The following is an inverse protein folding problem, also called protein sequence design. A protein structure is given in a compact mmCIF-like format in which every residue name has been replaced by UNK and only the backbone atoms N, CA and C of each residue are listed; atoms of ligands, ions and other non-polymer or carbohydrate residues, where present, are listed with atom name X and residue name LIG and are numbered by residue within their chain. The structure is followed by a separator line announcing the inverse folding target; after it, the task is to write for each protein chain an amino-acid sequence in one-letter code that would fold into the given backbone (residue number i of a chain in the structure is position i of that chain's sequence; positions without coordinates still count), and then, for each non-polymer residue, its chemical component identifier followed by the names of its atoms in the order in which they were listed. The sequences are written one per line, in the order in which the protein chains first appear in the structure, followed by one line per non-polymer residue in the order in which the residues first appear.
data_IF_805847169199
#
_entry.id   IF_805847169199
#
_cell.length_a   1.000
_cell.length_b   1.000
_cell.length_c   1.000
_cell.angle_alpha   90.00
_cell.angle_beta   90.00
_cell.angle_gamma   90.00
#
_symmetry.space_group_name_H-M   'P 1'
#
loop_
_entity.id
_entity.type
_entity.pdbx_description
1 polymer ?
#
# COMPACT_ATOMS: atom_id res chain seq x y z
N UNK A 1 -1.49 -31.00 -24.75
CA UNK A 1 -1.91 -29.84 -25.48
C UNK A 1 -2.15 -28.95 -24.34
N UNK A 2 -1.38 -28.25 -23.48
CA UNK A 2 -1.16 -27.59 -22.47
C UNK A 2 -1.84 -26.32 -23.48
N UNK A 3 -2.95 -25.85 -23.67
CA UNK A 3 -3.24 -24.73 -24.23
C UNK A 3 -2.99 -24.00 -23.21
N UNK A 4 -2.18 -22.86 -23.22
CA UNK A 4 -1.79 -21.08 -22.34
C UNK A 4 -2.86 -20.89 -22.14
N UNK A 5 -3.40 -20.92 -20.87
CA UNK A 5 -5.11 -20.49 -20.04
C UNK A 5 -3.99 -19.28 -19.76
N UNK A 6 -3.06 -19.08 -19.50
CA UNK A 6 -1.94 -17.79 -19.16
C UNK A 6 -2.85 -16.64 -19.28
N UNK A 7 -3.25 -15.89 -20.32
CA UNK A 7 -4.23 -14.77 -20.85
C UNK A 7 -5.25 -15.03 -20.29
N UNK A 8 -5.79 -16.08 -19.66
CA UNK A 8 -7.43 -15.59 -19.23
C UNK A 8 -7.44 -15.33 -18.12
N UNK A 9 -6.20 -16.18 -17.67
CA UNK A 9 -6.34 -16.29 -16.03
C UNK A 9 -5.36 -14.96 -15.86
N UNK A 10 -4.66 -14.17 -16.24
CA UNK A 10 -4.45 -12.82 -16.00
C UNK A 10 -5.57 -12.03 -16.59
N UNK A 11 -6.59 -11.92 -17.13
CA UNK A 11 -7.48 -10.74 -17.28
C UNK A 11 -8.38 -11.41 -15.89
N UNK A 12 -8.55 -12.57 -15.36
CA UNK A 12 -9.36 -12.26 -14.24
C UNK A 12 -8.28 -12.39 -13.11
N UNK A 13 -7.21 -12.60 -12.85
CA UNK A 13 -6.58 -12.07 -11.87
C UNK A 13 -6.45 -10.38 -11.96
N UNK A 14 -6.53 -9.83 -13.14
CA UNK A 14 -6.78 -8.39 -13.04
C UNK A 14 -8.04 -7.77 -12.55
N UNK A 15 -9.11 -8.65 -13.08
CA UNK A 15 -10.40 -8.07 -12.66
C UNK A 15 -10.23 -8.42 -11.16
N UNK A 16 -9.96 -9.31 -10.47
CA UNK A 16 -9.96 -9.68 -9.03
C UNK A 16 -9.32 -8.49 -8.31
N UNK A 17 -8.56 -8.13 -8.59
CA UNK A 17 -7.25 -7.49 -8.05
C UNK A 17 -7.99 -5.86 -8.29
N UNK A 18 -8.40 -5.22 -9.34
CA UNK A 18 -9.30 -4.56 -9.34
C UNK A 18 -10.76 -4.39 -8.14
N UNK A 19 -11.49 -5.42 -8.07
CA UNK A 19 -12.49 -5.45 -7.23
C UNK A 19 -11.79 -5.42 -5.52
N UNK A 20 -10.83 -5.96 -5.44
CA UNK A 20 -9.90 -6.28 -3.86
C UNK A 20 -9.45 -4.42 -3.82
N UNK A 21 -8.51 -3.79 -4.65
CA UNK A 21 -8.57 -2.75 -4.16
C UNK A 21 -10.01 -1.93 -3.91
N UNK A 22 -10.79 -1.98 -4.60
CA UNK A 22 -11.88 -1.03 -4.58
C UNK A 22 -12.75 -1.26 -3.30
N UNK A 23 -12.50 -2.73 -2.46
CA UNK A 23 -12.96 -2.89 -1.65
C UNK A 23 -12.14 -2.31 -0.43
N UNK A 24 -10.63 -2.35 -0.49
CA UNK A 24 -9.42 -1.74 0.55
C UNK A 24 -9.69 0.19 0.28
N UNK A 25 -10.08 0.46 -0.78
CA UNK A 25 -9.99 1.69 -0.89
C UNK A 25 -11.49 2.56 0.14
N UNK A 26 -12.53 1.60 0.34
CA UNK A 26 -13.82 2.02 0.51
C UNK A 26 -13.67 1.54 2.29
N UNK A 27 -12.86 0.97 2.82
CA UNK A 27 -12.28 0.35 3.97
C UNK A 27 -11.56 1.76 4.31
N UNK A 28 -10.80 2.06 3.48
CA UNK A 28 -9.89 3.58 3.89
C UNK A 28 -10.56 4.51 4.39
N UNK A 29 -11.71 5.09 3.46
CA UNK A 29 -12.44 6.08 3.14
C UNK A 29 -13.32 5.36 4.82
N UNK A 30 -13.73 4.59 5.23
CA UNK A 30 -14.48 4.15 6.49
C UNK A 30 -13.95 4.32 7.76
N UNK A 31 -12.71 3.70 7.45
CA UNK A 31 -12.21 3.88 8.75
C UNK A 31 -11.27 4.20 8.81
N UNK A 32 -10.78 5.12 8.17
CA UNK A 32 -9.81 6.67 8.08
C UNK A 32 -10.89 8.10 8.68
N UNK A 33 -11.90 7.67 7.96
CA UNK A 33 -12.95 8.61 8.76
C UNK A 33 -13.04 9.09 9.91
N UNK A 34 -13.19 7.53 10.77
CA UNK A 34 -13.23 7.12 11.95
C UNK A 34 -11.91 7.11 13.11
N UNK A 35 -11.02 7.36 12.14
CA UNK A 35 -9.17 7.64 13.21
C UNK A 35 -8.83 6.09 13.45
N UNK A 36 -9.44 4.65 13.03
CA UNK A 36 -9.36 3.17 13.22
C UNK A 36 -8.14 3.01 12.12
N UNK A 37 -6.85 3.56 12.04
CA UNK A 37 -5.62 3.28 11.61
C UNK A 37 -5.37 2.15 11.98
N UNK A 38 -5.52 1.76 13.05
CA UNK A 38 -4.50 0.20 13.46
C UNK A 38 -5.48 -0.77 12.67
N UNK A 39 -6.88 -0.68 12.92
CA UNK A 39 -7.76 -1.75 11.93
C UNK A 39 -7.49 -1.57 10.83
N UNK A 40 -7.23 -0.41 9.75
CA UNK A 40 -6.95 0.05 8.75
C UNK A 40 -5.73 -1.14 8.48
N UNK A 41 -4.41 -0.83 9.17
CA UNK A 41 -3.58 -1.21 8.93
C UNK A 41 -3.58 -2.74 8.44
N UNK A 42 -4.43 -3.57 9.97
CA UNK A 42 -4.26 -5.23 9.67
C UNK A 42 -5.03 -5.46 8.59
N UNK A 43 -5.77 -4.70 7.93
CA UNK A 43 -6.67 -5.03 7.11
C UNK A 43 -5.93 -4.89 5.92
N UNK A 44 -5.19 -3.65 5.13
CA UNK A 44 -4.87 -3.56 4.24
C UNK A 44 -3.43 -4.83 4.45
N UNK A 45 -2.25 -5.08 5.19
CA UNK A 45 -1.69 -5.89 5.08
C UNK A 45 -2.15 -7.17 4.73
N UNK A 46 -3.28 -7.81 5.00
CA UNK A 46 -3.89 -9.05 4.84
C UNK A 46 -3.82 -9.15 3.01
N UNK A 47 -4.30 -7.55 2.09
CA UNK A 47 -4.54 -7.46 1.10
C UNK A 47 -2.97 -7.76 0.17
N UNK A 48 -1.88 -7.30 1.11
CA UNK A 48 -0.43 -6.89 0.14
C UNK A 48 -0.02 -8.98 0.15
N UNK A 49 -0.78 -10.11 0.36
CA UNK A 49 -0.47 -11.40 -0.48
C UNK A 49 -0.74 -11.15 -1.66
N UNK A 50 -1.57 -10.58 -2.25
CA UNK A 50 -2.26 -10.64 -3.45
C UNK A 50 -1.82 -9.26 -4.00
N UNK A 51 -1.01 -8.48 -3.72
CA UNK A 51 -0.59 -6.90 -4.04
C UNK A 51 0.89 -6.85 -5.35
N UNK A 52 0.97 -8.03 -5.83
CA UNK A 52 2.45 -7.77 -6.13
C UNK A 52 2.86 -7.03 -7.51
N UNK A 53 3.64 -5.99 -7.33
CA UNK A 53 3.80 -5.17 -8.42
C UNK A 53 2.78 -3.60 -8.09
N UNK A 54 1.83 -3.75 -7.42
CA UNK A 54 0.72 -3.18 -7.58
C UNK A 54 0.92 -1.92 -6.60
N UNK A 55 1.20 -0.84 -7.10
CA UNK A 55 1.79 0.62 -6.36
C UNK A 55 0.55 1.15 -5.50
N UNK A 56 -0.57 1.01 -5.87
CA UNK A 56 -1.68 1.63 -5.08
C UNK A 56 -2.06 0.89 -3.78
N UNK A 57 -1.90 -0.15 -3.61
CA UNK A 57 -1.78 -1.05 -2.60
C UNK A 57 -0.84 -1.17 -1.60
N UNK A 58 0.24 -0.92 -2.32
CA UNK A 58 1.70 -0.73 -1.26
C UNK A 58 1.09 0.78 -0.44
N UNK A 59 1.30 1.30 -1.43
CA UNK A 59 1.04 2.87 -0.77
C UNK A 59 0.15 3.13 0.17
N UNK A 60 -1.30 2.62 -0.20
CA UNK A 60 -2.29 2.08 1.07
C UNK A 60 -1.88 1.75 2.44
N UNK A 61 -1.04 0.38 2.16
CA UNK A 61 -0.78 0.19 3.21
C UNK A 61 0.37 0.97 4.45
N UNK A 62 1.69 1.40 3.09
CA UNK A 62 2.23 2.29 3.98
C UNK A 62 1.55 4.00 4.83
N UNK A 63 0.75 4.22 4.59
CA UNK A 63 0.11 5.65 4.54
C UNK A 63 -0.68 5.18 5.77
N UNK A 64 -0.84 4.03 6.24
CA UNK A 64 -2.07 3.39 7.23
C UNK A 64 -1.05 2.67 8.21
N UNK A 65 0.55 2.49 8.17
CA UNK A 65 1.30 2.23 8.91
C UNK A 65 1.34 3.64 9.68
N UNK A 66 1.93 4.30 9.23
CA UNK A 66 1.94 6.01 9.51
C UNK A 66 1.39 6.59 10.34
N UNK A 67 -0.26 6.70 9.93
CA UNK A 67 -1.30 7.00 10.92
C UNK A 67 -1.58 5.81 11.96
N UNK A 68 -1.10 5.10 11.98
CA UNK A 68 -0.96 4.23 13.20
C UNK A 68 -0.27 4.06 14.14
N UNK A 69 1.18 4.72 13.97
CA UNK A 69 2.40 5.41 14.61
C UNK A 69 3.19 4.54 14.72
N UNK A 70 2.98 3.44 13.24
CA UNK A 70 3.87 2.40 13.17
C UNK A 70 4.96 2.97 11.96
N UNK A 71 5.65 3.99 12.27
CA UNK A 71 6.14 5.24 11.55
C UNK A 71 7.56 4.43 10.43
N UNK A 72 8.62 3.75 11.62
CA UNK A 72 9.47 3.62 11.29
C UNK A 72 9.14 1.84 9.78
N UNK A 73 8.24 1.14 10.06
CA UNK A 73 7.66 0.46 8.98
C UNK A 73 6.84 0.97 7.99
N UNK A 74 5.99 2.09 8.27
CA UNK A 74 5.86 2.88 7.73
C UNK A 74 6.60 3.24 6.29
N UNK A 75 7.65 4.18 6.75
CA UNK A 75 9.08 4.34 6.05
C UNK A 75 9.51 3.38 5.21
N UNK A 76 9.45 1.68 5.77
CA UNK A 76 10.31 0.83 4.97
C UNK A 76 9.38 0.33 3.84
N UNK A 77 7.81 0.18 3.83
CA UNK A 77 7.07 0.55 3.02
C UNK A 77 6.95 1.05 1.82
N UNK A 78 7.00 2.11 2.46
CA UNK A 78 7.48 3.82 1.06
C UNK A 78 9.02 3.80 0.34
N UNK A 79 9.79 2.85 1.13
CA UNK A 79 11.01 2.86 0.06
C UNK A 79 10.79 1.48 -1.03
N UNK A 80 9.95 0.44 -1.00
CA UNK A 80 9.14 -0.48 -1.77
C UNK A 80 8.50 0.31 -2.53
N UNK A 81 7.81 1.67 -2.37
CA UNK A 81 6.95 2.10 -3.04
C UNK A 81 7.86 2.94 -4.02
N UNK A 82 8.80 3.69 -4.06
CA UNK A 82 9.69 4.50 -4.69
C UNK A 82 10.20 3.06 -5.52
N UNK A 83 10.32 2.22 -5.29
CA UNK A 83 11.10 0.68 -5.96
C UNK A 83 10.06 0.97 -7.48
N UNK A 84 8.52 0.95 -6.68
CA UNK A 84 7.56 1.12 -8.32
C UNK A 84 7.09 1.67 -9.24
N UNK A 85 7.59 3.29 -8.16
CA UNK A 85 7.27 4.59 -8.87
C UNK A 85 8.62 5.50 -8.70
N UNK A 86 9.69 4.88 -9.34
CA UNK A 86 10.73 5.88 -9.06
C UNK A 86 10.77 7.35 -9.90
N UNK A 87 9.83 8.04 -10.48
CA UNK A 87 9.62 9.27 -10.61
C UNK A 87 9.01 9.82 -10.06
N UNK A 88 7.87 9.42 -8.96
CA UNK A 88 6.91 10.32 -8.07
C UNK A 88 7.98 10.59 -7.02
N UNK A 89 8.11 11.92 -6.85
CA UNK A 89 8.56 12.99 -5.62
C UNK A 89 7.61 12.53 -4.68
N UNK A 90 6.57 12.44 -4.63
CA UNK A 90 5.48 12.61 -3.80
C UNK A 90 5.88 11.20 -2.35
N UNK A 91 6.35 10.42 -2.81
CA UNK A 91 6.93 9.39 -2.02
C UNK A 91 8.20 9.62 -1.44
N UNK A 92 9.25 9.43 -1.63
CA UNK A 92 10.46 10.39 -0.72
C UNK A 92 10.07 11.47 0.06
N UNK A 93 9.10 12.65 -0.36
CA UNK A 93 8.49 13.34 0.20
C UNK A 93 8.43 13.15 1.52
N UNK A 94 7.14 11.76 1.71
CA UNK A 94 6.40 11.34 2.57
C UNK A 94 7.10 10.82 3.63
N UNK A 95 8.45 10.27 3.45
CA UNK A 95 9.05 9.33 3.91
C UNK A 95 10.37 9.98 4.53
N UNK A 96 10.69 11.36 3.74
CA UNK A 96 11.34 12.65 4.59
C UNK A 96 10.13 13.04 5.79
N UNK A 97 9.37 13.46 5.12
CA UNK A 97 8.39 13.94 6.81
C UNK A 97 8.16 13.10 7.94
N UNK A 98 7.80 11.65 7.28
CA UNK A 98 7.90 10.94 8.76
C UNK A 98 9.29 10.53 9.55
N UNK A 99 10.27 10.45 8.43
CA UNK A 99 11.56 10.39 9.01
C UNK A 99 12.24 11.73 10.13
N UNK A 100 11.65 12.76 9.62
CA UNK A 100 12.37 14.08 10.18
C UNK A 100 11.20 14.35 11.68
N UNK A 101 9.86 14.17 11.32
CA UNK A 101 8.69 14.27 12.26
C UNK A 101 8.71 13.10 13.69
N UNK A 102 8.06 11.98 12.92
CA UNK A 102 8.06 11.22 13.40
C UNK A 102 9.03 10.23 14.19
N UNK A 103 10.19 10.27 13.72
CA UNK A 103 11.17 9.10 13.59
C UNK A 103 12.62 10.02 14.72
N UNK A 104 12.61 11.59 14.63
CA UNK A 104 13.79 12.40 14.56
C UNK A 104 15.09 11.67 14.07
N UNK A 105 14.70 10.99 12.61
CA UNK A 105 16.13 10.14 12.16
C UNK A 105 16.35 11.68 11.19
N UNK A 106 17.99 11.67 10.99
CA UNK A 106 18.73 12.17 9.71
C UNK A 106 18.40 12.56 8.84
N UNK A 107 18.20 13.28 8.30
CA UNK A 107 17.86 13.07 6.62
C UNK A 107 18.90 12.35 5.70
#
# INVERSE_FOLDING_TARGET
VVLSRVPEQEEDRTVSLQNAAAIYDLLSITLGRRGQYVMLSECLERAMKFAFGEFHLWYQVALSMVACGKSAYGVSLLRECVKLRPSDPTVPLMAAKVCIGSLHWPP
#
